data_IF_962130517938
#
_entry.id   IF_962130517938
#
_cell.length_a   1.000
_cell.length_b   1.000
_cell.length_c   1.000
_cell.angle_alpha   90.00
_cell.angle_beta   90.00
_cell.angle_gamma   90.00
#
_symmetry.space_group_name_H-M   'P 1'
#
loop_
_entity.id
_entity.type
_entity.pdbx_description
1 polymer ?
#
# COMPACT_ATOMS: atom_id res chain seq x y z
N UNK A 1 32.77 -4.36 0.56
CA UNK A 1 32.01 -5.51 0.07
C UNK A 1 30.73 -5.02 -0.50
N UNK A 2 30.63 -4.46 -1.33
CA UNK A 2 28.70 -4.56 -2.43
C UNK A 2 27.43 -5.33 -2.01
N UNK A 3 26.98 -5.17 -1.72
CA UNK A 3 25.70 -5.92 -0.87
C UNK A 3 25.14 -6.43 -2.63
N UNK A 4 24.69 -7.56 -2.57
CA UNK A 4 24.09 -8.12 -3.89
C UNK A 4 22.61 -7.55 -4.07
N UNK A 5 23.20 -6.21 -5.26
CA UNK A 5 21.53 -6.06 -5.79
C UNK A 5 20.55 -7.14 -6.46
N UNK A 6 19.74 -7.46 -5.56
CA UNK A 6 18.48 -8.77 -5.73
C UNK A 6 17.76 -7.76 -6.63
N UNK A 7 17.81 -7.35 -7.82
CA UNK A 7 16.80 -6.88 -8.55
C UNK A 7 16.23 -8.37 -9.20
N UNK A 8 14.89 -8.39 -8.38
CA UNK A 8 13.86 -8.94 -7.83
C UNK A 8 12.87 -8.56 -9.17
N UNK A 9 12.70 -9.55 -9.70
CA UNK A 9 11.84 -9.66 -11.35
C UNK A 9 10.25 -8.96 -11.27
N UNK A 10 9.79 -9.08 -9.80
CA UNK A 10 8.42 -8.35 -9.36
C UNK A 10 8.15 -7.08 -8.76
N UNK A 11 9.88 -6.56 -8.59
CA UNK A 11 9.75 -5.18 -8.00
C UNK A 11 8.90 -4.11 -8.49
N UNK A 12 9.03 -3.80 -10.37
CA UNK A 12 7.79 -2.85 -10.73
C UNK A 12 6.41 -3.03 -10.14
N UNK A 13 6.08 -4.36 -10.19
CA UNK A 13 4.32 -4.81 -10.27
C UNK A 13 4.09 -4.36 -8.32
N UNK A 14 5.15 -4.63 -7.75
CA UNK A 14 4.73 -4.66 -6.13
C UNK A 14 5.13 -3.02 -5.81
N UNK A 15 5.67 -2.33 -7.00
CA UNK A 15 5.58 -0.49 -6.89
C UNK A 15 4.53 0.02 -6.95
N UNK A 16 3.86 -0.50 -8.40
CA UNK A 16 2.93 -0.26 -8.88
C UNK A 16 1.52 -0.70 -7.63
N UNK A 17 1.50 -1.17 -6.67
CA UNK A 17 0.47 -1.88 -6.06
C UNK A 17 0.67 -0.96 -4.71
N UNK A 18 2.03 -0.22 -3.98
CA UNK A 18 2.24 0.55 -2.89
C UNK A 18 1.70 1.85 -3.75
N UNK A 19 2.01 2.45 -5.04
CA UNK A 19 1.39 3.66 -5.65
C UNK A 19 0.09 3.79 -5.25
N UNK A 20 -0.92 2.72 -5.48
CA UNK A 20 -2.03 2.76 -5.60
C UNK A 20 -2.70 2.78 -4.35
N UNK A 21 -1.84 1.86 -3.25
CA UNK A 21 -2.18 2.32 -1.51
C UNK A 21 -1.71 3.73 -1.20
N UNK A 22 -0.87 3.96 -1.99
CA UNK A 22 -0.40 5.70 -1.71
C UNK A 22 -1.55 6.61 -1.95
N UNK A 23 -2.39 6.75 -3.03
CA UNK A 23 -3.40 7.29 -3.70
C UNK A 23 -4.33 7.19 -2.87
N UNK A 24 -4.61 6.05 -2.47
CA UNK A 24 -6.20 5.53 -1.78
C UNK A 24 -5.95 6.12 -0.21
N UNK A 25 -4.71 6.07 0.33
CA UNK A 25 -4.17 6.74 1.77
C UNK A 25 -4.50 8.19 1.90
N UNK A 26 -4.53 8.60 0.12
CA UNK A 26 -4.34 10.46 0.02
C UNK A 26 -6.10 11.09 0.32
N UNK A 27 -6.86 9.60 -0.33
CA UNK A 27 -8.10 9.78 -0.18
C UNK A 27 -8.98 10.02 0.96
N UNK A 28 -7.87 8.72 1.66
CA UNK A 28 -8.58 8.64 3.65
C UNK A 28 -8.27 10.05 4.10
N UNK A 29 -7.65 10.64 3.82
CA UNK A 29 -6.81 12.09 4.45
C UNK A 29 -8.19 13.07 4.34
N UNK A 30 -7.99 12.66 2.70
CA UNK A 30 -9.47 13.57 2.16
C UNK A 30 -11.15 13.22 3.18
N UNK A 31 -11.07 11.96 3.27
CA UNK A 31 -12.16 11.97 3.90
C UNK A 31 -12.02 12.29 5.31
N UNK A 32 -11.56 12.05 5.81
CA UNK A 32 -11.13 12.65 7.25
C UNK A 32 -11.38 14.57 7.57
N UNK A 33 -10.99 15.09 6.15
CA UNK A 33 -11.22 16.16 6.18
C UNK A 33 -12.40 16.58 6.25
N UNK A 34 -13.35 16.04 5.47
CA UNK A 34 -14.50 16.08 5.04
C UNK A 34 -15.75 15.89 5.80
N UNK A 35 -15.24 15.27 7.10
CA UNK A 35 -15.96 15.00 8.71
C UNK A 35 -16.82 13.27 8.07
N UNK A 36 -16.01 12.58 7.11
CA UNK A 36 -17.14 11.41 6.68
C UNK A 36 -17.26 10.55 8.27
N UNK A 37 -17.95 9.33 8.21
CA UNK A 37 -18.35 8.87 9.43
C UNK A 37 -16.92 7.74 9.49
N UNK A 38 -16.56 7.55 10.88
CA UNK A 38 -15.50 6.79 11.45
C UNK A 38 -15.45 5.47 11.16
N UNK A 39 -16.75 5.01 10.88
CA UNK A 39 -16.37 3.45 10.49
C UNK A 39 -16.36 3.75 9.02
N UNK A 40 -16.60 4.53 7.99
CA UNK A 40 -16.26 4.42 6.53
C UNK A 40 -14.91 4.79 6.36
N UNK A 41 -14.64 5.30 7.10
CA UNK A 41 -12.67 6.32 7.30
C UNK A 41 -11.79 4.46 7.70
N UNK A 42 -12.32 3.99 8.96
CA UNK A 42 -11.71 2.80 9.79
C UNK A 42 -11.66 1.39 8.42
N UNK A 43 -12.70 1.53 7.13
CA UNK A 43 -13.00 0.35 6.18
C UNK A 43 -12.10 0.77 5.54
N UNK A 44 -11.89 1.83 5.04
CA UNK A 44 -10.83 2.02 4.24
C UNK A 44 -9.52 2.00 4.28
N UNK A 45 -8.84 2.49 5.45
CA UNK A 45 -7.85 2.04 6.34
C UNK A 45 -7.34 0.66 5.98
N UNK A 46 -8.21 -0.31 6.49
CA UNK A 46 -8.02 -1.73 6.70
C UNK A 46 -8.27 -2.23 5.11
N UNK A 47 -8.50 -1.32 3.81
CA UNK A 47 -8.47 -1.63 2.51
C UNK A 47 -6.71 -1.82 2.33
N UNK A 48 -6.65 -0.29 2.52
CA UNK A 48 -4.99 -0.10 2.67
C UNK A 48 -4.15 -1.11 3.33
N UNK A 49 -3.77 -1.20 4.14
CA UNK A 49 -3.56 -1.79 5.27
C UNK A 49 -3.42 -3.75 4.72
N UNK A 50 -4.45 -4.26 3.94
CA UNK A 50 -4.46 -5.21 3.00
C UNK A 50 -3.41 -5.25 2.22
N UNK A 51 -4.50 -4.51 1.31
CA UNK A 51 -2.52 -3.73 -0.17
C UNK A 51 -1.36 -3.94 0.48
N UNK A 52 -0.96 -3.38 1.56
CA UNK A 52 -0.21 -3.13 1.91
C UNK A 52 0.78 -4.57 2.13
N UNK A 53 0.04 -5.64 3.42
CA UNK A 53 0.63 -7.19 3.57
C UNK A 53 0.65 -7.86 2.62
N UNK A 54 -0.04 -7.80 1.53
CA UNK A 54 -0.20 -8.41 0.28
C UNK A 54 0.87 -8.09 -0.36
N UNK A 55 1.75 -6.91 -0.62
CA UNK A 55 2.64 -6.22 -1.30
C UNK A 55 3.75 -6.62 -0.49
N UNK A 56 3.41 -7.07 0.70
CA UNK A 56 4.99 -7.49 1.54
C UNK A 56 5.12 -8.63 1.20
N UNK A 57 3.82 -9.82 1.26
CA UNK A 57 4.06 -10.84 0.98
C UNK A 57 4.93 -11.43 -0.65
N UNK A 58 4.54 -10.73 -1.38
CA UNK A 58 5.02 -10.73 -2.74
C UNK A 58 6.17 -10.45 -2.95
N UNK A 59 6.81 -9.41 -2.09
CA UNK A 59 7.99 -9.17 -2.28
C UNK A 59 8.95 -10.38 -1.43
N UNK A 60 8.25 -10.66 -0.46
CA UNK A 60 8.98 -12.30 0.43
C UNK A 60 9.33 -13.10 -0.03
N UNK A 61 8.39 -13.37 -1.13
CA UNK A 61 7.92 -14.36 -1.87
C UNK A 61 8.88 -14.55 -3.14
N UNK A 62 9.46 -13.31 -3.42
CA UNK A 62 10.14 -13.26 -4.65
C UNK A 62 11.73 -12.91 -4.55
#
# INVERSE_FOLDING_TARGET
>A
MSKPHHHHQTHPEIIKRLKRAEGHLRSIVGMMEEGRACLDIAQQIHAVEKAITQAKKTLIQD
#
